data_IF_159655907852
#
_entry.id   IF_159655907852
#
_cell.length_a   1.000
_cell.length_b   1.000
_cell.length_c   1.000
_cell.angle_alpha   90.00
_cell.angle_beta   90.00
_cell.angle_gamma   90.00
#
_symmetry.space_group_name_H-M   'P 1'
#
loop_
_entity.id
_entity.type
_entity.pdbx_description
1 polymer ?
#
# COMPACT_ATOMS: atom_id res chain seq x y z
N UNK A 1 -45.01 16.63 -47.98
CA UNK A 1 -44.17 17.52 -47.30
C UNK A 1 -44.50 17.18 -45.97
N UNK A 2 -43.31 16.82 -45.43
CA UNK A 2 -42.22 17.44 -44.33
C UNK A 2 -43.16 18.27 -43.61
N UNK A 3 -42.80 17.54 -42.29
CA UNK A 3 -41.83 17.26 -41.78
C UNK A 3 -41.66 16.93 -40.52
N UNK A 4 -40.77 15.66 -40.19
CA UNK A 4 -40.26 14.90 -38.94
C UNK A 4 -39.90 15.40 -38.03
N UNK A 5 -40.39 15.85 -36.62
CA UNK A 5 -39.56 16.41 -35.69
C UNK A 5 -39.18 15.45 -35.03
N UNK A 6 -38.09 14.90 -34.63
CA UNK A 6 -37.57 14.23 -33.53
C UNK A 6 -37.50 14.70 -32.30
N UNK A 7 -38.27 14.09 -31.34
CA UNK A 7 -38.04 14.72 -29.92
C UNK A 7 -36.53 13.91 -29.72
N UNK A 8 -35.69 14.89 -29.83
CA UNK A 8 -33.90 14.91 -28.91
C UNK A 8 -34.03 14.77 -27.35
N UNK A 9 -33.12 13.56 -26.90
CA UNK A 9 -33.02 13.18 -25.62
C UNK A 9 -32.39 13.87 -25.17
N UNK A 10 -33.30 14.95 -24.32
CA UNK A 10 -32.28 15.22 -23.62
C UNK A 10 -32.97 16.08 -22.06
N UNK A 11 -34.34 15.91 -21.99
CA UNK A 11 -35.01 16.53 -20.66
C UNK A 11 -36.00 15.57 -20.02
N UNK A 12 -35.65 14.13 -19.66
CA UNK A 12 -35.78 13.26 -18.59
C UNK A 12 -34.64 12.14 -17.94
N UNK A 13 -34.29 13.32 -17.12
CA UNK A 13 -33.12 12.38 -15.68
C UNK A 13 -32.94 13.46 -15.09
N UNK A 14 -33.25 14.46 -14.28
CA UNK A 14 -33.00 15.06 -12.85
C UNK A 14 -34.28 14.63 -12.11
N UNK A 15 -34.01 13.94 -11.01
CA UNK A 15 -34.53 13.35 -10.11
C UNK A 15 -34.96 11.47 -10.01
N UNK A 16 -33.74 10.88 -10.02
CA UNK A 16 -34.14 9.40 -9.41
C UNK A 16 -32.43 8.75 -8.87
N UNK A 17 -31.74 9.62 -7.88
CA UNK A 17 -30.93 9.67 -6.95
C UNK A 17 -30.82 10.67 -6.09
N UNK A 18 -32.06 10.76 -5.68
CA UNK A 18 -32.14 11.31 -3.79
C UNK A 18 -32.49 9.84 -2.81
N UNK A 19 -32.62 8.84 -2.91
CA UNK A 19 -33.29 8.05 -2.32
C UNK A 19 -32.85 6.62 -2.23
N UNK A 20 -31.32 6.48 -1.89
CA UNK A 20 -30.23 5.55 -2.22
C UNK A 20 -29.38 5.38 -0.80
N UNK A 21 -30.54 5.88 0.90
CA UNK A 21 -29.89 5.03 1.59
C UNK A 21 -29.87 3.62 1.54
N UNK A 22 -29.16 2.91 1.04
CA UNK A 22 -29.47 1.76 1.12
C UNK A 22 -27.83 0.84 0.91
N UNK A 23 -28.00 1.06 2.08
CA UNK A 23 -26.86 -0.66 1.94
C UNK A 23 -25.57 -0.23 1.50
N UNK A 24 -24.75 0.72 2.32
CA UNK A 24 -23.24 -0.21 1.60
C UNK A 24 -23.02 -1.45 2.17
N UNK A 25 -22.83 -1.84 1.32
CA UNK A 25 -21.72 -3.26 0.86
C UNK A 25 -20.44 -2.71 1.46
N UNK A 26 -20.21 -3.00 2.78
CA UNK A 26 -18.90 -2.82 3.31
C UNK A 26 -18.29 -3.86 2.74
N UNK A 27 -17.54 -4.34 1.83
CA UNK A 27 -16.65 -5.13 1.19
C UNK A 27 -15.66 -6.01 2.39
N UNK A 28 -15.77 -7.40 2.48
CA UNK A 28 -15.24 -7.50 3.79
C UNK A 28 -13.67 -7.39 3.46
N UNK A 29 -13.15 -6.83 2.56
CA UNK A 29 -11.44 -6.22 2.18
C UNK A 29 -11.70 -5.34 2.92
N UNK A 30 -12.46 -4.25 2.86
CA UNK A 30 -12.23 -2.86 3.71
C UNK A 30 -12.78 -3.16 5.43
N UNK A 31 -13.33 -4.36 6.18
CA UNK A 31 -13.30 -4.36 7.84
C UNK A 31 -11.83 -5.36 7.67
N UNK A 32 -11.36 -6.10 6.54
CA UNK A 32 -10.21 -6.50 6.59
C UNK A 32 -8.76 -5.68 7.01
N UNK A 33 -8.81 -4.59 6.03
CA UNK A 33 -7.94 -3.56 5.65
C UNK A 33 -8.42 -2.58 7.15
N UNK A 34 -9.46 -2.21 7.73
CA UNK A 34 -9.26 -1.41 9.04
C UNK A 34 -8.86 -2.42 10.18
N UNK A 35 -9.23 -3.53 10.00
CA UNK A 35 -8.87 -4.63 11.09
C UNK A 35 -7.27 -5.06 11.22
N UNK A 36 -6.54 -4.54 9.86
CA UNK A 36 -5.04 -4.80 9.65
C UNK A 36 -4.46 -3.41 10.00
N UNK A 37 -4.96 -2.49 9.43
CA UNK A 37 -4.80 -1.32 10.09
C UNK A 37 -5.02 -0.77 11.67
N UNK A 38 -5.68 -1.15 11.89
CA UNK A 38 -5.83 -1.14 13.52
C UNK A 38 -4.87 -1.80 13.69
N UNK A 39 -4.19 -3.09 13.59
CA UNK A 39 -2.87 -4.46 14.14
C UNK A 39 -2.06 -3.07 13.81
N UNK A 40 -1.68 -2.62 12.56
CA UNK A 40 -0.92 -1.93 12.39
C UNK A 40 -0.05 -0.79 13.36
N UNK A 41 -1.46 -0.15 13.95
CA UNK A 41 -1.21 0.91 15.06
C UNK A 41 -0.36 0.28 16.63
N UNK A 42 -1.39 -0.80 16.68
CA UNK A 42 -0.66 -1.41 18.04
C UNK A 42 0.53 -2.30 18.50
N UNK A 43 0.87 -2.62 17.26
CA UNK A 43 2.04 -3.27 17.72
C UNK A 43 3.22 -2.50 16.52
N UNK A 44 4.18 -2.35 17.33
CA UNK A 44 5.45 -1.23 16.58
C UNK A 44 6.27 -2.63 15.63
N UNK A 45 6.14 -4.15 16.60
CA UNK A 45 7.09 -4.79 15.19
C UNK A 45 6.53 -6.04 15.54
N UNK A 46 5.84 -6.13 13.89
CA UNK A 46 5.33 -7.62 13.56
C UNK A 46 5.98 -9.18 14.41
N UNK A 47 5.12 -9.76 14.99
CA UNK A 47 5.56 -10.97 15.04
C UNK A 47 6.51 -11.46 13.96
N UNK A 48 7.89 -12.58 14.76
CA UNK A 48 8.32 -13.11 13.21
C UNK A 48 9.23 -12.39 12.35
N UNK A 49 9.55 -11.22 12.66
CA UNK A 49 9.79 -9.65 12.00
C UNK A 49 11.71 -10.13 12.42
N UNK A 50 12.33 -11.00 12.98
CA UNK A 50 13.85 -10.83 12.97
C UNK A 50 14.04 -12.11 12.09
N UNK A 51 13.52 -13.38 12.39
CA UNK A 51 13.65 -14.37 11.79
C UNK A 51 13.23 -14.06 9.87
N UNK A 52 12.06 -13.33 9.58
CA UNK A 52 12.52 -12.54 8.34
C UNK A 52 13.63 -12.07 7.98
N UNK A 53 14.11 -10.97 8.17
CA UNK A 53 15.04 -10.31 8.38
C UNK A 53 15.98 -11.53 8.02
N UNK A 54 16.37 -12.35 8.84
CA UNK A 54 17.35 -13.38 9.10
C UNK A 54 17.65 -14.24 7.63
N UNK A 55 16.51 -14.38 7.08
CA UNK A 55 16.66 -15.08 5.82
C UNK A 55 16.75 -14.12 4.84
N UNK A 56 16.16 -13.13 4.71
CA UNK A 56 16.87 -12.47 3.76
C UNK A 56 18.11 -11.97 3.91
N UNK A 57 18.64 -11.83 5.03
CA UNK A 57 20.28 -12.01 5.07
C UNK A 57 20.91 -12.67 4.43
N UNK A 58 20.78 -13.62 4.78
CA UNK A 58 21.59 -15.06 3.60
C UNK A 58 21.65 -14.32 1.93
N UNK A 59 20.47 -13.62 1.37
CA UNK A 59 20.38 -13.48 -0.02
C UNK A 59 20.69 -12.09 -0.42
N UNK A 60 21.44 -11.34 0.74
CA UNK A 60 21.89 -10.24 0.66
C UNK A 60 23.10 -9.81 -0.42
N UNK A 61 23.06 -8.96 -1.42
CA UNK A 61 23.72 -8.45 -2.00
C UNK A 61 24.35 -7.33 -2.38
N UNK A 62 25.68 -6.92 -2.59
CA UNK A 62 25.93 -5.37 -2.13
C UNK A 62 26.29 -5.52 -3.99
N UNK A 63 25.63 -4.56 -4.45
CA UNK A 63 25.34 -3.97 -5.76
C UNK A 63 24.96 -2.42 -5.81
N UNK A 64 24.52 -1.65 -6.81
CA UNK A 64 24.32 -0.17 -6.54
C UNK A 64 23.12 -0.13 -6.25
N UNK A 65 21.66 -1.08 -6.09
CA UNK A 65 20.65 -0.70 -5.52
C UNK A 65 20.68 -1.28 -4.12
N UNK A 66 21.51 -2.12 -3.22
CA UNK A 66 21.66 -1.97 -2.20
C UNK A 66 22.54 -0.85 -1.49
N UNK A 67 23.40 -0.53 -2.35
CA UNK A 67 23.79 0.68 -1.82
C UNK A 67 23.23 1.97 -1.84
N UNK A 68 22.26 2.40 -2.62
CA UNK A 68 21.29 3.28 -2.59
C UNK A 68 20.55 3.31 -1.62
N UNK A 69 20.01 1.79 -1.52
CA UNK A 69 19.04 1.70 -0.02
C UNK A 69 19.37 2.14 0.92
N UNK A 70 20.92 1.57 1.37
CA UNK A 70 21.18 2.08 2.30
C UNK A 70 21.82 3.62 2.94
N UNK A 71 21.79 4.07 1.70
CA UNK A 71 21.67 5.23 2.04
C UNK A 71 19.99 6.72 2.15
N UNK A 72 19.06 5.70 1.41
CA UNK A 72 17.83 5.99 1.60
C UNK A 72 17.31 6.13 3.08
N UNK A 73 17.52 4.80 3.76
CA UNK A 73 16.92 3.95 4.87
C UNK A 73 18.60 3.67 6.00
N UNK A 74 17.76 4.64 6.90
CA UNK A 74 18.43 4.33 8.21
C UNK A 74 18.39 2.83 8.42
N UNK A 75 17.37 2.16 8.51
CA UNK A 75 17.15 0.97 9.61
C UNK A 75 17.91 -0.22 8.58
N UNK A 76 18.77 -0.91 9.22
CA UNK A 76 19.28 -2.49 8.28
C UNK A 76 18.38 -2.88 8.10
N UNK A 77 17.63 -3.53 9.05
CA UNK A 77 16.84 -4.44 8.93
C UNK A 77 15.32 -4.11 7.92
N UNK A 78 15.12 -2.90 8.17
CA UNK A 78 13.94 -2.56 6.95
C UNK A 78 14.50 -2.65 5.32
N UNK A 79 16.15 -1.93 5.34
CA UNK A 79 16.80 -2.32 4.53
C UNK A 79 16.92 -3.70 3.87
N UNK A 80 17.07 -4.86 4.96
CA UNK A 80 16.88 -5.87 3.96
C UNK A 80 16.16 -6.17 3.60
N UNK A 81 14.57 -6.47 4.01
CA UNK A 81 13.53 -6.68 3.86
C UNK A 81 13.10 -5.81 2.65
N UNK A 82 13.38 -4.80 2.54
CA UNK A 82 12.97 -4.15 1.36
C UNK A 82 13.58 -4.86 -0.28
N UNK A 83 14.86 -4.72 0.17
CA UNK A 83 15.44 -5.42 -0.80
C UNK A 83 15.64 -6.92 -1.12
N UNK A 84 15.61 -8.16 -0.33
CA UNK A 84 14.86 -9.40 0.18
C UNK A 84 13.55 -9.51 -1.19
N UNK A 85 12.40 -8.74 -0.51
CA UNK A 85 11.18 -8.68 -1.25
C UNK A 85 11.50 -8.17 -2.92
N UNK A 86 11.82 -7.54 -3.09
CA UNK A 86 11.94 -6.31 -4.01
C UNK A 86 12.90 -6.29 -5.25
N UNK A 87 13.92 -6.88 -4.77
CA UNK A 87 15.38 -6.84 -5.66
C UNK A 87 15.49 -5.58 -6.39
N UNK A 88 15.66 -5.65 -7.34
CA UNK A 88 15.70 -4.70 -8.06
C UNK A 88 14.55 -3.12 -8.06
N UNK A 89 13.18 -3.93 -7.96
CA UNK A 89 12.68 -2.49 -7.28
C UNK A 89 12.48 -1.67 -6.34
N UNK A 90 13.40 -2.69 -5.54
CA UNK A 90 13.11 -1.73 -3.81
C UNK A 90 13.52 -0.12 -3.83
N UNK A 91 14.48 0.35 -4.35
CA UNK A 91 14.17 1.55 -4.58
C UNK A 91 13.24 2.21 -5.25
N UNK A 92 12.84 2.25 -6.61
CA UNK A 92 11.34 2.47 -7.15
C UNK A 92 10.17 3.02 -5.88
N UNK A 93 9.77 1.58 -5.54
CA UNK A 93 9.09 1.27 -4.81
C UNK A 93 8.96 2.23 -3.31
N UNK A 94 10.31 2.83 -2.98
CA UNK A 94 10.20 3.53 -1.94
C UNK A 94 9.66 4.69 -2.15
N UNK A 95 9.87 5.14 -3.66
CA UNK A 95 8.91 6.18 -3.89
C UNK A 95 7.44 6.48 -4.77
N UNK A 96 6.84 4.93 -4.62
CA UNK A 96 5.22 4.86 -5.21
C UNK A 96 3.89 4.95 -4.02
N UNK A 97 2.76 5.67 -4.48
CA UNK A 97 2.24 5.08 -3.68
C UNK A 97 1.90 3.77 -2.99
N UNK A 98 1.70 3.48 -2.19
CA UNK A 98 1.26 2.10 -1.81
C UNK A 98 -0.34 1.98 -0.92
N UNK A 99 -1.06 1.35 -1.77
CA UNK A 99 -2.38 1.55 -1.40
C UNK A 99 -2.45 1.07 0.51
N UNK A 100 -2.13 0.05 0.64
CA UNK A 100 -2.18 -0.06 2.21
C UNK A 100 -1.36 0.27 3.08
N UNK A 101 -0.69 1.36 2.52
CA UNK A 101 -0.18 2.44 3.50
C UNK A 101 -1.03 3.66 3.28
N UNK A 102 -2.66 3.38 2.96
CA UNK A 102 -3.27 4.84 2.52
C UNK A 102 -2.56 5.82 1.42
N UNK A 103 -2.00 5.35 0.56
CA UNK A 103 -1.41 5.62 -0.60
C UNK A 103 -0.56 6.71 -0.30
N UNK A 104 0.50 6.20 0.77
CA UNK A 104 1.61 6.82 1.43
C UNK A 104 3.11 6.26 0.42
N UNK A 105 3.84 7.11 0.39
CA UNK A 105 5.25 6.74 -0.22
C UNK A 105 5.76 6.34 1.27
N UNK A 106 6.20 5.17 1.23
CA UNK A 106 7.39 4.22 1.88
C UNK A 106 8.28 5.63 2.52
N UNK A 107 9.07 6.48 1.37
CA UNK A 107 9.81 7.13 2.01
C UNK A 107 9.98 8.13 3.31
N UNK A 108 8.31 8.27 2.88
CA UNK A 108 8.43 9.60 4.06
C UNK A 108 7.56 8.95 4.86
N UNK A 109 7.42 7.71 5.31
CA UNK A 109 7.08 7.07 6.67
C UNK A 109 8.09 6.47 7.53
N UNK A 110 9.77 6.20 6.76
CA UNK A 110 10.31 5.84 7.42
C UNK A 110 11.14 6.96 8.55
N UNK A 111 10.48 7.91 8.51
CA UNK A 111 10.68 9.27 9.51
C UNK A 111 10.52 8.83 10.62
N UNK A 112 9.27 8.00 10.80
CA UNK A 112 8.42 7.86 12.05
C UNK A 112 8.83 6.66 12.68
N UNK A 113 8.43 6.22 13.62
CA UNK A 113 8.57 4.88 14.33
C UNK A 113 7.20 4.02 13.65
N UNK A 114 6.58 4.88 13.70
CA UNK A 114 5.32 4.02 13.55
C UNK A 114 5.28 4.13 12.06
N UNK A 115 5.14 4.68 11.33
CA UNK A 115 5.80 4.26 9.65
C UNK A 115 6.30 3.65 9.44
N UNK A 116 7.30 3.77 10.06
CA UNK A 116 8.65 2.25 10.01
C UNK A 116 8.06 1.15 10.70
N UNK A 117 7.04 1.01 11.11
CA UNK A 117 6.31 -0.38 12.36
C UNK A 117 5.40 -0.70 10.67
N UNK A 118 4.20 0.08 10.31
CA UNK A 118 3.76 0.08 9.29
C UNK A 118 4.17 -0.51 7.71
N UNK A 119 5.63 0.16 7.55
CA UNK A 119 6.25 -0.73 6.55
C UNK A 119 6.73 -2.34 6.87
N UNK A 120 6.94 -2.37 8.11
CA UNK A 120 7.91 -3.93 8.66
C UNK A 120 6.71 -5.10 8.37
N UNK A 121 5.39 -4.62 8.75
CA UNK A 121 4.00 -4.86 8.60
C UNK A 121 3.52 -5.54 7.13
N UNK A 122 3.92 -4.49 6.45
CA UNK A 122 3.51 -4.53 4.55
C UNK A 122 4.47 -5.80 3.91
N UNK A 123 5.77 -5.76 4.53
CA UNK A 123 7.13 -6.02 4.13
C UNK A 123 6.66 -7.98 4.66
N UNK A 124 6.38 -7.98 5.53
CA UNK A 124 5.99 -9.61 6.22
C UNK A 124 4.85 -9.68 5.94
N UNK A 125 4.00 -8.93 5.38
CA UNK A 125 2.33 -9.64 5.36
C UNK A 125 2.33 -9.93 3.83
N UNK A 126 2.81 -9.07 2.62
CA UNK A 126 2.78 -9.71 1.56
C UNK A 126 4.02 -8.99 1.02
N UNK A 127 4.81 -10.05 1.14
CA UNK A 127 6.90 -10.11 0.72
C UNK A 127 6.94 -10.02 -0.94
N UNK A 128 5.57 -10.59 -1.71
CA UNK A 128 5.72 -10.44 -3.14
C UNK A 128 5.30 -9.48 -3.56
N UNK A 129 5.81 -8.11 -4.36
CA UNK A 129 5.44 -7.13 -5.27
C UNK A 129 5.76 -7.14 -6.51
#
# INVERSE_FOLDING_TARGET
MKDEEVPTTATRRLNKYRDLEGEAGQSEESNFLWAFVGRLKAEKLPEGWDDFVRVLESEWKDNEVTAELVRLVSDRCITKAIWGCLRSGAVRWLYWNVPILNDQRPIDLLQTEEGRGSIRWVLISSPWW
#
